data_IF_003774796329
#
_entry.id   IF_003774796329
#
_cell.length_a   1.000
_cell.length_b   1.000
_cell.length_c   1.000
_cell.angle_alpha   90.00
_cell.angle_beta   90.00
_cell.angle_gamma   90.00
#
_symmetry.space_group_name_H-M   'P 1'
#
loop_
_entity.id
_entity.type
_entity.pdbx_description
1 polymer ?
#
# COMPACT_ATOMS: atom_id res chain seq x y z
N UNK A 1 64.76 2.10 19.81
CA UNK A 1 63.64 3.36 20.13
C UNK A 1 62.39 2.87 19.70
N UNK A 2 61.38 2.59 20.47
CA UNK A 2 60.30 2.56 19.84
C UNK A 2 59.47 4.15 19.92
N UNK A 3 58.38 4.28 18.88
CA UNK A 3 57.86 5.09 18.54
C UNK A 3 56.31 4.94 18.21
N UNK A 4 55.41 4.02 18.81
CA UNK A 4 54.01 4.05 19.03
C UNK A 4 53.05 5.67 18.14
N UNK A 5 53.15 5.79 17.50
CA UNK A 5 52.00 6.92 17.24
C UNK A 5 51.07 6.42 17.18
N UNK A 6 50.11 7.04 18.26
CA UNK A 6 48.85 7.39 18.94
C UNK A 6 48.10 8.01 17.93
N UNK A 7 47.27 7.12 16.59
CA UNK A 7 46.43 7.74 16.17
C UNK A 7 44.82 8.20 16.86
N UNK A 8 44.56 9.55 17.13
CA UNK A 8 43.22 9.55 17.30
C UNK A 8 42.25 9.36 16.72
N UNK A 9 41.45 7.97 16.94
CA UNK A 9 39.99 8.09 16.13
C UNK A 9 38.68 9.06 16.54
N UNK A 10 39.17 9.91 15.67
CA UNK A 10 37.96 11.20 15.86
C UNK A 10 36.85 10.02 15.76
N UNK A 11 35.98 9.95 16.88
CA UNK A 11 34.71 9.06 16.52
C UNK A 11 33.26 10.00 15.88
N UNK A 12 33.44 10.07 14.84
CA UNK A 12 32.07 10.68 14.31
C UNK A 12 30.69 9.95 14.59
N UNK A 13 30.37 10.56 15.28
CA UNK A 13 29.11 10.01 16.23
C UNK A 13 28.22 10.86 14.71
N UNK A 14 27.55 10.10 14.34
CA UNK A 14 26.32 10.40 13.27
C UNK A 14 25.92 11.27 13.86
N UNK A 15 25.44 12.93 13.38
CA UNK A 15 24.54 13.59 13.45
C UNK A 15 23.42 13.28 13.20
N UNK A 16 22.19 12.85 13.66
CA UNK A 16 21.05 12.51 13.51
C UNK A 16 20.43 13.78 13.42
N UNK A 17 20.47 14.30 11.70
CA UNK A 17 19.18 14.95 11.51
C UNK A 17 18.20 14.80 11.86
N UNK A 18 17.41 16.05 12.38
CA UNK A 18 15.93 15.78 12.78
C UNK A 18 15.08 15.55 11.89
N UNK A 19 14.03 14.80 12.21
CA UNK A 19 13.42 14.06 10.79
C UNK A 19 12.40 15.50 10.29
N UNK A 20 12.37 15.46 8.93
CA UNK A 20 11.67 16.44 8.25
C UNK A 20 10.26 16.70 8.60
N UNK A 21 9.72 15.43 9.15
CA UNK A 21 8.10 15.50 9.68
C UNK A 21 7.85 15.47 10.51
N UNK A 22 6.76 15.82 11.35
CA UNK A 22 6.07 15.99 12.27
C UNK A 22 5.42 14.41 13.16
N UNK A 23 5.34 14.25 13.95
CA UNK A 23 4.62 12.76 14.67
C UNK A 23 3.29 12.92 13.80
N UNK A 24 2.64 14.59 13.94
CA UNK A 24 1.14 14.87 13.24
C UNK A 24 1.14 14.30 11.72
N UNK A 25 2.27 14.71 11.06
CA UNK A 25 2.66 14.21 9.24
C UNK A 25 2.28 13.05 9.34
N UNK A 26 3.00 12.58 10.28
CA UNK A 26 3.30 10.58 10.32
C UNK A 26 2.25 9.99 10.95
N UNK A 27 1.11 10.20 11.49
CA UNK A 27 -0.19 9.85 11.69
C UNK A 27 -1.30 10.29 10.89
N UNK A 28 -0.86 11.60 10.23
CA UNK A 28 -1.87 11.85 9.21
C UNK A 28 -1.77 10.91 7.67
N UNK A 29 -0.21 10.55 7.15
CA UNK A 29 0.17 9.99 6.30
C UNK A 29 -0.11 8.57 6.45
N UNK A 30 -0.29 8.00 7.64
CA UNK A 30 -0.96 6.73 7.89
C UNK A 30 -2.19 6.62 7.79
N UNK A 31 -2.95 7.40 8.44
CA UNK A 31 -4.66 7.80 7.80
C UNK A 31 -4.99 8.24 6.63
N UNK A 32 -4.07 8.89 6.04
CA UNK A 32 -4.45 9.06 4.31
C UNK A 32 -3.98 7.81 3.81
N UNK A 33 -3.28 6.73 4.10
CA UNK A 33 -2.86 5.60 3.39
C UNK A 33 -3.85 4.29 3.81
N UNK A 34 -4.73 4.27 4.90
CA UNK A 34 -5.27 3.58 5.50
C UNK A 34 -6.53 3.55 5.17
N UNK A 35 -6.71 4.54 4.97
CA UNK A 35 -8.42 4.62 4.01
C UNK A 35 -8.16 4.77 3.14
N UNK A 36 -7.05 4.50 1.99
CA UNK A 36 -6.63 4.53 0.35
C UNK A 36 -7.30 5.66 -0.05
N UNK A 37 -7.29 7.09 0.83
CA UNK A 37 -7.36 8.25 0.07
C UNK A 37 -5.63 8.49 -0.41
N UNK A 38 -4.64 7.89 -0.43
CA UNK A 38 -3.58 8.19 -1.12
C UNK A 38 -2.59 6.82 -1.05
N UNK A 39 -2.40 6.65 -1.95
CA UNK A 39 -1.09 5.74 -2.13
C UNK A 39 0.17 5.56 -1.45
N UNK A 40 0.91 4.72 -0.33
CA UNK A 40 2.01 4.89 -0.19
C UNK A 40 2.82 5.62 -0.55
N UNK A 41 3.16 6.10 -2.17
CA UNK A 41 4.35 6.88 -2.57
C UNK A 41 3.46 8.42 -2.75
N UNK A 42 2.20 8.39 -2.95
CA UNK A 42 2.17 9.65 -2.75
C UNK A 42 2.08 10.08 -1.44
N UNK A 43 1.78 9.57 -0.31
CA UNK A 43 1.76 9.96 1.49
C UNK A 43 3.02 10.25 1.48
N UNK A 44 3.74 9.53 0.98
CA UNK A 44 5.22 9.62 1.34
C UNK A 44 6.00 10.81 0.62
N UNK A 45 5.70 11.24 -0.55
CA UNK A 45 6.03 12.66 -1.26
C UNK A 45 5.19 13.75 -0.55
N UNK A 46 3.85 13.84 -0.19
CA UNK A 46 3.10 14.70 -0.10
C UNK A 46 3.40 15.24 1.78
N UNK A 47 3.84 14.00 1.99
CA UNK A 47 4.15 14.51 3.85
C UNK A 47 6.07 14.56 3.95
N UNK A 48 6.85 14.13 2.99
CA UNK A 48 8.26 14.11 2.94
C UNK A 48 8.62 13.04 4.03
N UNK A 49 7.87 12.09 4.12
CA UNK A 49 8.24 11.39 5.03
C UNK A 49 9.01 9.61 3.76
N UNK A 50 10.61 9.25 4.69
CA UNK A 50 10.88 8.07 4.42
C UNK A 50 9.92 6.95 3.38
N UNK A 51 9.48 6.32 2.45
CA UNK A 51 8.80 5.54 2.53
C UNK A 51 8.69 4.46 3.37
N UNK A 52 10.22 3.89 3.58
CA UNK A 52 10.48 2.58 4.60
C UNK A 52 10.05 2.96 5.95
N UNK A 53 10.42 4.17 6.20
CA UNK A 53 9.43 4.49 7.96
C UNK A 53 8.02 4.55 7.38
N UNK A 54 7.50 4.88 7.02
CA UNK A 54 6.05 4.96 6.33
C UNK A 54 5.69 3.68 6.24
N UNK A 55 6.01 2.65 5.16
CA UNK A 55 5.76 1.23 5.62
C UNK A 55 5.91 0.28 6.64
N UNK A 56 6.96 0.95 7.86
CA UNK A 56 7.32 0.30 8.86
C UNK A 56 6.57 0.66 10.23
N UNK A 57 5.68 1.70 9.87
CA UNK A 57 4.69 2.39 10.89
C UNK A 57 3.22 1.69 10.56
N UNK A 58 2.69 1.83 9.13
CA UNK A 58 1.83 0.38 8.56
C UNK A 58 1.65 -0.86 9.14
N UNK A 59 2.55 -1.60 8.60
CA UNK A 59 2.70 -2.78 8.26
C UNK A 59 3.91 -3.66 9.41
N UNK A 60 4.71 -2.84 10.20
CA UNK A 60 5.55 -3.28 11.42
C UNK A 60 6.57 -3.21 10.40
N UNK A 61 7.82 -3.60 11.15
CA UNK A 61 9.27 -3.64 10.50
C UNK A 61 9.53 -5.41 10.08
N UNK A 62 8.93 -5.54 10.85
CA UNK A 62 9.14 -7.55 10.08
C UNK A 62 7.52 -8.06 10.63
N UNK A 63 7.96 -9.71 9.86
CA UNK A 63 6.69 -10.53 9.66
C UNK A 63 5.32 -9.91 9.13
N UNK A 64 5.46 -9.23 8.48
CA UNK A 64 4.13 -8.78 7.52
C UNK A 64 3.32 -9.57 7.30
N UNK A 65 3.43 -10.99 6.88
CA UNK A 65 2.41 -11.61 6.13
C UNK A 65 1.55 -12.52 7.46
N UNK A 66 2.10 -12.50 8.73
CA UNK A 66 2.06 -13.32 9.66
C UNK A 66 0.14 -12.53 10.26
N UNK A 67 0.20 -11.50 9.68
CA UNK A 67 -1.66 -10.83 9.86
C UNK A 67 -2.21 -12.31 9.12
N UNK A 68 -1.75 -12.26 7.87
CA UNK A 68 -2.79 -13.29 7.82
C UNK A 68 -2.95 -15.06 8.59
N UNK A 69 -1.88 -15.84 9.27
CA UNK A 69 -2.21 -16.49 9.95
C UNK A 69 -3.50 -15.89 11.06
N UNK A 70 -3.07 -15.06 11.34
CA UNK A 70 -3.48 -14.13 12.97
C UNK A 70 -5.04 -14.23 12.49
N UNK A 71 -5.70 -13.98 11.17
CA UNK A 71 -6.83 -13.76 10.81
C UNK A 71 -7.75 -15.05 11.01
N UNK A 72 -6.92 -16.10 10.56
CA UNK A 72 -7.68 -17.76 10.91
C UNK A 72 -8.32 -17.93 10.01
N UNK A 73 -8.40 -17.17 8.62
CA UNK A 73 -9.12 -17.79 7.66
C UNK A 73 -8.67 -19.01 6.73
N UNK A 74 -10.14 -19.76 6.70
CA UNK A 74 -9.67 -21.30 5.76
C UNK A 74 -9.51 -20.71 4.52
N UNK A 75 -9.04 -21.51 3.80
CA UNK A 75 -9.09 -21.75 2.46
C UNK A 75 -10.23 -21.41 1.57
N UNK A 76 -11.15 -21.96 2.05
CA UNK A 76 -12.70 -22.09 1.17
C UNK A 76 -13.09 -20.25 2.02
N UNK A 77 -12.71 -19.57 2.53
CA UNK A 77 -13.40 -18.31 3.20
C UNK A 77 -12.33 -17.34 1.97
N UNK A 78 -11.15 -17.64 2.15
CA UNK A 78 -9.99 -16.93 1.28
C UNK A 78 -10.24 -16.89 -0.29
N UNK A 79 -11.05 -17.92 -0.41
CA UNK A 79 -11.52 -18.08 -2.01
C UNK A 79 -12.53 -17.41 -1.93
N UNK A 80 -13.95 -17.07 -1.15
CA UNK A 80 -14.56 -16.69 -1.35
C UNK A 80 -14.43 -15.07 -1.12
N UNK A 81 -13.50 -14.81 -0.24
CA UNK A 81 -12.86 -13.30 -0.83
C UNK A 81 -12.20 -12.97 -1.88
N UNK A 82 -11.82 -13.76 -2.44
CA UNK A 82 -11.12 -13.63 -3.85
C UNK A 82 -12.38 -13.23 -4.85
N UNK A 83 -13.21 -14.33 -4.86
CA UNK A 83 -14.05 -14.09 -5.62
C UNK A 83 -14.97 -12.57 -5.56
N UNK A 84 -15.32 -12.71 -4.25
CA UNK A 84 -16.07 -11.50 -3.61
C UNK A 84 -15.39 -10.19 -4.24
N UNK A 85 -13.67 -10.06 -4.38
CA UNK A 85 -13.22 -9.22 -4.87
C UNK A 85 -12.96 -8.99 -6.32
N UNK A 86 -12.92 -9.77 -7.01
CA UNK A 86 -12.27 -9.83 -8.75
C UNK A 86 -13.57 -10.60 -9.62
N UNK A 87 -14.06 -9.64 -9.64
CA UNK A 87 -15.50 -9.39 -10.75
C UNK A 87 -15.57 -10.33 -11.87
N UNK A 88 -14.25 -10.79 -12.36
CA UNK A 88 -14.05 -11.42 -13.35
C UNK A 88 -13.04 -11.98 -13.69
N UNK A 89 -12.60 -13.38 -13.64
CA UNK A 89 -11.71 -14.06 -13.58
C UNK A 89 -10.89 -14.14 -15.19
N UNK A 90 -10.39 -13.05 -15.50
CA UNK A 90 -9.76 -13.26 -16.53
C UNK A 90 -8.31 -13.22 -16.47
N UNK A 91 -7.93 -14.71 -16.21
CA UNK A 91 -6.87 -15.28 -15.56
C UNK A 91 -5.93 -15.54 -14.71
N UNK A 92 -5.51 -16.21 -13.90
CA UNK A 92 -5.06 -15.81 -12.77
C UNK A 92 -3.77 -15.04 -12.46
N UNK A 93 -3.47 -13.98 -13.25
CA UNK A 93 -2.25 -12.98 -13.22
C UNK A 93 -2.42 -11.37 -13.30
N UNK A 94 -4.12 -11.39 -13.47
CA UNK A 94 -3.76 -10.17 -13.79
C UNK A 94 -5.45 -9.93 -12.46
N UNK A 95 -5.59 -10.00 -11.41
CA UNK A 95 -6.50 -9.68 -10.45
C UNK A 95 -6.55 -8.59 -10.07
N UNK A 96 -7.30 -7.65 -10.38
CA UNK A 96 -7.47 -6.23 -10.11
C UNK A 96 -9.22 -6.65 -9.60
N UNK A 97 -9.38 -5.34 -7.75
CA UNK A 97 -10.11 -5.15 -7.48
C UNK A 97 -10.96 -3.69 -7.89
N UNK A 98 -11.99 -3.54 -7.70
CA UNK A 98 -12.54 -2.10 -7.84
C UNK A 98 -13.26 -1.57 -6.03
N UNK A 99 -13.15 -2.86 -5.34
CA UNK A 99 -13.55 -2.75 -4.25
C UNK A 99 -13.09 -2.05 -2.91
N UNK A 100 -13.85 -0.96 -2.37
CA UNK A 100 -13.08 -0.27 -0.78
C UNK A 100 -12.54 -1.30 0.01
N UNK A 101 -11.50 -1.00 0.74
CA UNK A 101 -11.16 -1.70 1.83
C UNK A 101 -12.09 -1.88 3.08
N UNK A 102 -12.99 -0.82 3.14
CA UNK A 102 -13.77 -1.15 3.81
C UNK A 102 -15.30 -1.89 3.56
N UNK A 103 -15.61 -2.39 2.17
CA UNK A 103 -16.69 -3.11 1.67
C UNK A 103 -15.98 -4.14 2.15
N UNK A 104 -14.58 -4.71 1.60
CA UNK A 104 -14.28 -6.53 1.83
C UNK A 104 -14.01 -6.34 3.47
N UNK A 105 -13.30 -5.67 4.48
CA UNK A 105 -13.01 -5.71 5.40
C UNK A 105 -14.48 -6.45 6.40
N UNK A 106 -15.86 -5.39 5.52
CA UNK A 106 -16.83 -5.61 5.99
C UNK A 106 -17.63 -7.02 5.82
N UNK A 107 -16.85 -7.54 4.27
CA UNK A 107 -17.46 -9.10 4.20
C UNK A 107 -16.24 -10.14 5.05
N UNK A 108 -14.98 -9.58 5.00
CA UNK A 108 -14.54 -11.03 5.76
C UNK A 108 -14.99 -10.92 7.30
N UNK A 109 -15.12 -10.20 7.82
CA UNK A 109 -15.92 -9.81 9.24
C UNK A 109 -17.44 -10.36 9.21
N UNK A 110 -18.19 -10.50 8.67
CA UNK A 110 -19.17 -11.38 8.50
C UNK A 110 -19.22 -12.66 8.07
N UNK A 111 -17.92 -12.81 7.47
CA UNK A 111 -17.26 -14.55 6.93
C UNK A 111 -17.02 -15.23 8.31
N UNK A 112 -16.52 -14.51 9.24
CA UNK A 112 -15.59 -14.48 10.71
C UNK A 112 -16.71 -14.78 11.70
N UNK A 113 -17.79 -13.98 11.69
CA UNK A 113 -18.46 -13.56 12.43
C UNK A 113 -19.70 -14.85 12.62
N UNK A 114 -19.33 -15.89 11.44
CA UNK A 114 -19.99 -17.13 11.80
C UNK A 114 -19.79 -18.31 12.71
N UNK A 115 -18.32 -18.48 12.96
CA UNK A 115 -17.55 -18.87 13.61
C UNK A 115 -17.18 -18.19 15.19
N UNK A 116 -16.85 -16.87 14.89
CA UNK A 116 -16.34 -15.90 15.90
C UNK A 116 -17.16 -14.56 16.44
N UNK A 117 -18.45 -14.52 16.90
CA UNK A 117 -19.11 -13.47 16.91
C UNK A 117 -18.84 -11.94 17.49
N UNK A 118 -17.73 -12.37 18.07
CA UNK A 118 -16.84 -11.13 18.76
C UNK A 118 -15.74 -10.62 17.91
N UNK A 119 -15.35 -11.16 16.23
CA UNK A 119 -14.11 -10.87 15.44
C UNK A 119 -14.60 -9.41 14.94
N UNK A 120 -13.58 -8.41 15.04
CA UNK A 120 -13.41 -7.21 14.20
C UNK A 120 -12.37 -7.26 13.80
N UNK A 121 -11.95 -6.57 13.18
CA UNK A 121 -10.55 -5.72 12.74
C UNK A 121 -10.50 -4.44 13.89
N UNK A 122 -9.63 -4.09 14.64
CA UNK A 122 -9.30 -2.89 15.07
C UNK A 122 -7.91 -2.09 14.51
N UNK A 123 -7.71 -0.95 14.59
CA UNK A 123 -6.99 -0.10 14.26
C UNK A 123 -6.70 -0.52 13.10
N UNK A 124 -5.09 -0.91 12.61
CA UNK A 124 -4.26 -1.11 11.51
C UNK A 124 -4.52 -2.67 11.55
N UNK A 125 -4.84 -3.54 12.13
CA UNK A 125 -4.90 -4.76 11.44
C UNK A 125 -5.86 -5.11 10.39
N UNK A 126 -6.87 -4.59 10.39
CA UNK A 126 -7.96 -4.73 8.65
C UNK A 126 -6.72 -4.27 7.81
N UNK A 127 -6.12 -2.99 8.07
CA UNK A 127 -5.45 -2.71 6.15
C UNK A 127 -4.15 -3.48 6.09
N UNK A 128 -3.44 -3.76 7.23
CA UNK A 128 -2.22 -4.77 7.20
C UNK A 128 -2.70 -6.01 6.55
N UNK A 129 -4.03 -7.14 7.30
CA UNK A 129 -4.29 -8.33 6.45
C UNK A 129 -5.10 -7.62 4.99
N UNK A 130 -5.08 -6.66 4.87
CA UNK A 130 -5.60 -6.19 3.12
C UNK A 130 -4.24 -6.52 2.73
N UNK A 131 -3.35 -5.98 3.06
CA UNK A 131 -2.03 -5.58 2.41
C UNK A 131 -1.56 -6.62 2.25
N UNK A 132 -1.49 -7.97 3.28
CA UNK A 132 -1.13 -9.07 2.86
C UNK A 132 -1.67 -9.99 2.29
N UNK A 133 -2.94 -9.65 1.96
CA UNK A 133 -3.66 -10.51 1.00
C UNK A 133 -3.81 -10.19 -0.05
N UNK A 134 -4.00 -8.71 -0.49
CA UNK A 134 -3.47 -8.24 -1.96
C UNK A 134 -2.07 -8.71 -2.27
N UNK A 135 -0.86 -8.85 -1.15
CA UNK A 135 0.47 -9.52 -2.01
C UNK A 135 0.11 -11.07 -2.44
N UNK A 136 -0.27 -11.92 -1.25
CA UNK A 136 -0.69 -13.12 -1.21
C UNK A 136 -1.08 -13.63 -2.90
N UNK A 137 -2.37 -12.78 -3.11
CA UNK A 137 -2.63 -13.42 -4.01
C UNK A 137 -2.62 -12.14 -5.56
N UNK A 138 -1.81 -11.55 -5.59
CA UNK A 138 -0.93 -10.46 -6.31
C UNK A 138 -2.55 -9.81 -6.91
N UNK A 139 -3.43 -9.08 -5.62
CA UNK A 139 -4.40 -8.50 -6.36
C UNK A 139 -4.10 -7.44 -6.26
N UNK A 140 -4.40 -6.26 -7.28
CA UNK A 140 -4.00 -4.98 -7.72
C UNK A 140 -5.64 -4.14 -7.60
N UNK A 141 -5.09 -3.37 -6.57
CA UNK A 141 -6.74 -2.05 -5.60
C UNK A 141 -6.90 -1.08 -6.66
N UNK A 142 -7.26 -1.24 -7.40
CA UNK A 142 -7.70 -0.04 -8.52
C UNK A 142 -8.56 1.20 -7.78
N UNK A 143 -9.39 0.47 -6.30
CA UNK A 143 -10.05 1.31 -5.80
C UNK A 143 -8.93 2.15 -5.09
N UNK A 144 -9.55 4.00 -5.61
CA UNK A 144 -8.92 5.28 -4.63
C UNK A 144 -10.72 6.00 -4.74
N UNK A 145 -10.65 6.15 -3.12
CA UNK A 145 -11.35 7.07 -2.96
C UNK A 145 -11.02 8.16 -3.32
N UNK A 146 -12.00 8.47 -5.00
CA UNK A 146 -11.66 9.75 -5.72
C UNK A 146 -12.46 11.03 -4.82
N UNK A 147 -11.67 11.46 -3.76
CA UNK A 147 -12.07 13.05 -3.75
C UNK A 147 -12.84 13.64 -4.59
N UNK A 148 -13.52 14.06 -4.65
CA UNK A 148 -14.36 14.41 -5.69
C UNK A 148 -13.64 15.92 -6.73
N UNK A 149 -12.73 15.38 -7.48
CA UNK A 149 -12.44 16.18 -8.63
C UNK A 149 -13.45 16.34 -9.68
N UNK A 150 -14.85 16.65 -9.52
CA UNK A 150 -15.14 17.34 -10.53
C UNK A 150 -14.65 18.96 -10.95
N UNK A 151 -13.92 18.45 -12.21
CA UNK A 151 -13.45 19.36 -13.21
C UNK A 151 -11.80 19.09 -13.30
N UNK A 152 -12.09 17.95 -14.18
CA UNK A 152 -10.95 17.77 -15.26
C UNK A 152 -11.48 17.36 -16.53
N UNK A 153 -12.24 18.57 -17.10
CA UNK A 153 -12.50 18.11 -18.49
C UNK A 153 -11.56 18.31 -19.59
N UNK A 154 -11.21 16.95 -19.66
CA UNK A 154 -10.88 17.29 -21.07
C UNK A 154 -9.83 17.99 -21.87
N UNK A 155 -8.60 17.37 -21.74
CA UNK A 155 -7.91 17.53 -23.13
C UNK A 155 -6.68 16.45 -23.27
N UNK A 156 -7.49 15.44 -24.32
CA UNK A 156 -5.69 14.15 -24.16
C UNK A 156 -6.99 14.08 -25.68
N UNK A 157 -6.69 14.04 -26.64
CA UNK A 157 -7.09 13.88 -28.52
C UNK A 157 -6.46 14.78 -29.37
N UNK A 158 -5.26 14.60 -29.30
CA UNK A 158 -4.49 14.30 -31.03
C UNK A 158 -4.02 13.42 -31.12
N UNK A 159 -4.81 12.24 -31.79
CA UNK A 159 -3.83 11.34 -32.58
C UNK A 159 -3.64 11.12 -34.18
N UNK A 160 -2.65 11.46 -34.51
CA UNK A 160 -1.54 10.81 -35.66
C UNK A 160 -2.92 10.98 -36.71
N UNK A 161 -1.90 11.53 -37.75
CA UNK A 161 -2.00 11.24 -39.25
C UNK A 161 -0.67 11.12 -39.83
N UNK A 162 0.04 9.84 -39.98
CA UNK A 162 0.67 9.45 -40.88
C UNK A 162 0.63 10.03 -42.23
N UNK A 163 1.67 10.59 -43.04
CA UNK A 163 2.37 10.18 -44.46
C UNK A 163 3.64 10.38 -44.27
N UNK A 164 4.58 9.61 -44.30
CA UNK A 164 5.91 8.61 -45.10
C UNK A 164 5.91 8.87 -46.39
N UNK A 165 6.29 9.31 -47.63
CA UNK A 165 6.40 9.16 -49.06
C UNK A 165 7.79 9.55 -49.28
N UNK A 166 8.62 9.25 -49.16
CA UNK A 166 10.37 9.61 -49.19
C UNK A 166 9.93 8.89 -51.01
N UNK A 167 10.01 9.46 -51.90
CA UNK A 167 10.61 9.14 -53.05
C UNK A 167 11.08 10.35 -54.59
N UNK A 168 12.25 9.79 -55.14
CA UNK A 168 13.44 11.13 -56.23
C UNK A 168 12.75 10.27 -57.44
N UNK A 169 13.17 11.51 -58.26
CA UNK A 169 13.41 11.75 -59.00
C UNK A 169 14.22 13.36 -59.79
#
# INVERSE_FOLDING_TARGET
MFRYGRQDYHGHAPKLKAPRWTDGQLQEAIQAVVTQRMRFTQAATHYAIPKGTLYDNILGKSKRMAVLDDAGLTADEERSILDYCCYTSVSPYNRRTKKSLKEVLAFVIKLRRARDPGFTFIGLTGFRWWWAFCKKHSIVSLYYEESDKSKSSRLGKVKSEINTDDDES
#
